data_IF_133802175967
#
_entry.id   IF_133802175967
#
_cell.length_a   1.000
_cell.length_b   1.000
_cell.length_c   1.000
_cell.angle_alpha   90.00
_cell.angle_beta   90.00
_cell.angle_gamma   90.00
#
_symmetry.space_group_name_H-M   'P 1'
#
loop_
_entity.id
_entity.type
_entity.pdbx_description
1 polymer ?
#
# COMPACT_ATOMS: atom_id res chain seq x y z
N UNK A 1 15.40 -14.70 1.60
CA UNK A 1 14.91 -15.75 0.04
C UNK A 1 15.16 -15.24 -1.17
N UNK A 2 14.43 -15.95 -2.32
CA UNK A 2 14.27 -14.63 -3.50
C UNK A 2 13.24 -14.33 -3.63
N UNK A 3 13.17 -13.38 -3.72
CA UNK A 3 11.46 -12.21 -3.67
C UNK A 3 9.97 -13.36 -4.89
N UNK A 4 9.16 -13.08 -4.49
CA UNK A 4 8.42 -13.50 -5.39
C UNK A 4 8.52 -12.84 -6.86
N UNK A 5 8.00 -13.58 -7.96
CA UNK A 5 8.05 -13.34 -9.02
C UNK A 5 7.05 -12.00 -9.53
N UNK A 6 6.03 -12.04 -8.38
CA UNK A 6 4.77 -10.49 -8.63
C UNK A 6 5.32 -9.87 -8.10
N UNK A 7 6.28 -9.77 -7.06
CA UNK A 7 7.12 -8.62 -6.40
C UNK A 7 7.81 -7.95 -7.54
N UNK A 8 8.64 -8.92 -8.02
CA UNK A 8 9.91 -8.47 -9.55
C UNK A 8 9.24 -7.60 -10.48
N UNK A 9 7.96 -8.55 -10.78
CA UNK A 9 7.06 -7.62 -11.96
C UNK A 9 6.41 -6.43 -11.51
N UNK A 10 5.88 -6.60 -10.44
CA UNK A 10 4.99 -5.15 -9.76
C UNK A 10 6.32 -3.97 -10.02
N UNK A 11 7.28 -4.12 -9.14
CA UNK A 11 8.54 -3.04 -9.50
C UNK A 11 8.84 -2.64 -10.76
N UNK A 12 8.57 -3.21 -11.80
CA UNK A 12 9.23 -2.92 -13.43
C UNK A 12 8.28 -1.96 -13.85
N UNK A 13 6.84 -2.89 -13.77
CA UNK A 13 5.44 -1.73 -13.76
C UNK A 13 5.90 -0.21 -13.36
N UNK A 14 5.62 -0.40 -11.91
CA UNK A 14 5.67 0.80 -10.90
C UNK A 14 6.99 1.63 -12.02
N UNK A 15 8.33 0.89 -11.77
CA UNK A 15 9.16 1.88 -12.60
C UNK A 15 9.12 2.00 -13.62
N UNK A 16 8.22 1.45 -14.49
CA UNK A 16 7.82 1.99 -15.78
C UNK A 16 7.13 3.64 -15.78
N UNK A 17 5.77 3.21 -14.96
CA UNK A 17 5.14 4.33 -14.74
C UNK A 17 6.03 5.81 -13.76
N UNK A 18 6.65 5.48 -13.34
CA UNK A 18 7.76 6.43 -12.39
C UNK A 18 8.35 7.10 -13.38
N UNK A 19 8.59 7.21 -14.48
CA UNK A 19 9.27 7.60 -15.70
C UNK A 19 8.38 9.84 -15.67
N UNK A 20 7.52 9.61 -15.41
CA UNK A 20 6.66 10.56 -15.92
C UNK A 20 6.47 11.90 -14.69
N UNK A 21 5.33 12.64 -14.91
CA UNK A 21 4.96 13.53 -14.14
C UNK A 21 4.18 12.63 -13.02
N UNK A 22 3.44 13.56 -11.96
CA UNK A 22 2.88 12.77 -10.25
C UNK A 22 1.25 12.60 -11.13
N UNK A 23 0.72 13.33 -11.95
CA UNK A 23 0.03 12.85 -12.11
C UNK A 23 -0.12 11.79 -13.53
N UNK A 24 0.78 11.65 -13.95
CA UNK A 24 1.19 10.54 -15.17
C UNK A 24 1.17 9.29 -14.56
N UNK A 25 1.94 9.27 -13.20
CA UNK A 25 2.10 8.22 -12.35
C UNK A 25 0.52 7.30 -11.73
N UNK A 26 -0.23 8.87 -11.34
CA UNK A 26 -1.62 7.98 -10.63
C UNK A 26 -2.57 7.79 -11.76
N UNK A 27 -2.39 8.25 -12.95
CA UNK A 27 -3.34 7.64 -14.18
C UNK A 27 -2.78 6.51 -14.87
N UNK A 28 -1.75 6.11 -14.95
CA UNK A 28 -1.05 4.79 -15.15
C UNK A 28 -1.06 3.97 -14.03
N UNK A 29 -1.02 4.30 -13.11
CA UNK A 29 -0.98 3.22 -11.89
C UNK A 29 -3.11 2.68 -11.53
N UNK A 30 -3.78 3.76 -11.47
CA UNK A 30 -5.06 3.62 -11.63
C UNK A 30 -6.05 2.36 -11.80
N UNK A 31 -5.51 2.08 -13.05
CA UNK A 31 -6.43 0.26 -13.40
C UNK A 31 -5.18 -0.27 -12.42
N UNK A 32 -4.35 -0.53 -12.47
CA UNK A 32 -3.33 -1.58 -11.62
C UNK A 32 -4.37 -1.46 -10.16
N UNK A 33 -4.34 -0.40 -9.44
CA UNK A 33 -5.20 -0.68 -8.39
C UNK A 33 -6.37 -1.33 -8.04
N UNK A 34 -7.30 -0.58 -9.25
CA UNK A 34 -8.63 -0.83 -9.52
C UNK A 34 -8.92 -2.13 -9.49
N UNK A 35 -7.98 -2.86 -10.52
CA UNK A 35 -7.14 -4.33 -10.72
C UNK A 35 -7.22 -5.29 -8.95
N UNK A 36 -6.11 -4.62 -8.28
CA UNK A 36 -6.01 -5.59 -7.71
C UNK A 36 -7.37 -5.76 -6.83
N UNK A 37 -7.72 -4.15 -6.43
CA UNK A 37 -8.91 -4.25 -5.78
C UNK A 37 -10.24 -4.78 -6.13
N UNK A 38 -10.17 -5.03 -7.37
CA UNK A 38 -11.50 -6.04 -8.10
C UNK A 38 -11.55 -7.63 -7.66
N UNK A 39 -9.92 -8.14 -8.13
CA UNK A 39 -9.39 -9.50 -7.33
C UNK A 39 -9.77 -9.84 -6.10
N UNK A 40 -9.72 -11.27 -5.72
CA UNK A 40 -10.20 -12.05 -4.94
C UNK A 40 -9.68 -11.41 -3.56
N UNK A 41 -10.44 -10.23 -3.05
CA UNK A 41 -10.19 -9.56 -1.74
C UNK A 41 -10.78 -9.97 -0.31
N UNK A 42 -11.17 -11.57 -0.54
CA UNK A 42 -11.29 -12.26 0.55
C UNK A 42 -10.63 -12.44 1.94
N UNK A 43 -9.52 -12.29 1.65
CA UNK A 43 -8.24 -12.45 2.48
C UNK A 43 -6.80 -11.96 2.55
N UNK A 44 -7.28 -10.38 2.38
CA UNK A 44 -6.10 -9.20 2.53
C UNK A 44 -5.14 -9.20 1.45
N UNK A 45 -4.92 -9.80 0.19
CA UNK A 45 -4.70 -10.07 -1.07
C UNK A 45 -5.12 -9.62 -2.17
N UNK A 46 -4.63 -9.23 -3.46
CA UNK A 46 -5.13 -8.95 -4.27
C UNK A 46 -4.48 -9.73 -5.94
N UNK A 47 -4.47 -9.44 -6.90
CA UNK A 47 -3.89 -9.93 -7.63
C UNK A 47 -2.91 -9.33 -8.99
N UNK A 48 -1.33 -9.47 -9.19
CA UNK A 48 -1.43 -8.57 -10.21
C UNK A 48 -0.75 -9.80 -11.00
N UNK A 49 -0.84 -9.33 -12.39
CA UNK A 49 -0.86 -10.18 -13.92
C UNK A 49 -1.38 -11.66 -13.54
N UNK A 50 -2.52 -11.61 -12.79
CA UNK A 50 -2.81 -13.10 -12.38
C UNK A 50 -2.43 -13.75 -11.09
N UNK A 51 -1.21 -13.53 -10.87
CA UNK A 51 -0.01 -13.86 -9.68
C UNK A 51 -0.46 -13.27 -8.15
N UNK A 52 -1.01 -14.14 -7.21
CA UNK A 52 -1.35 -12.96 -5.74
C UNK A 52 -0.28 -12.36 -5.22
N UNK A 53 -0.56 -11.17 -4.65
CA UNK A 53 0.10 -10.48 -4.07
C UNK A 53 -0.72 -9.93 -2.57
N UNK A 54 0.00 -9.60 -1.14
CA UNK A 54 -0.54 -9.19 -0.24
C UNK A 54 -0.85 -8.16 -0.65
N UNK A 55 -0.93 -7.11 0.56
CA UNK A 55 -1.86 -6.02 1.06
C UNK A 55 -0.56 -5.22 1.28
N UNK A 56 -0.14 -5.39 2.15
CA UNK A 56 1.43 -4.68 2.56
C UNK A 56 2.02 -4.81 2.01
N UNK A 57 2.66 -5.85 1.00
CA UNK A 57 3.59 -5.83 -0.11
C UNK A 57 3.09 -5.01 -1.08
N UNK A 58 1.62 -5.19 -1.84
CA UNK A 58 1.27 -4.24 -3.02
C UNK A 58 1.55 -2.64 -2.17
N UNK A 59 0.72 -2.43 -0.95
CA UNK A 59 1.05 -0.89 -0.71
C UNK A 59 2.65 -0.45 -0.88
N UNK A 60 3.50 -1.33 0.03
CA UNK A 60 4.39 -0.77 -0.15
C UNK A 60 5.77 -0.90 -1.51
N UNK A 61 5.17 -1.16 -2.22
CA UNK A 61 5.59 -1.18 -3.50
C UNK A 61 5.50 0.27 -4.25
N UNK A 62 4.15 0.17 -4.27
CA UNK A 62 3.60 1.53 -4.78
C UNK A 62 4.03 2.83 -3.69
N UNK A 63 3.85 2.98 -2.78
CA UNK A 63 4.49 4.12 -2.10
C UNK A 63 5.54 4.38 -2.59
N UNK A 64 6.74 3.70 -2.16
CA UNK A 64 8.12 3.70 -2.15
C UNK A 64 8.20 3.97 -3.72
N UNK A 65 7.87 3.50 -5.06
CA UNK A 65 7.74 4.01 -6.08
C UNK A 65 7.09 5.53 -6.41
N UNK A 66 6.13 6.14 -6.00
CA UNK A 66 5.30 7.32 -5.56
C UNK A 66 6.42 7.96 -5.49
N UNK A 67 6.73 7.90 -3.70
CA UNK A 67 7.63 9.12 -3.42
C UNK A 67 9.16 8.89 -3.85
N UNK A 68 9.83 7.97 -4.87
CA UNK A 68 10.89 8.17 -5.25
C UNK A 68 11.00 8.60 -6.95
N UNK A 69 9.48 8.66 -7.59
CA UNK A 69 8.94 9.51 -8.69
C UNK A 69 9.09 10.76 -8.05
N UNK A 70 8.36 11.15 -7.08
CA UNK A 70 8.14 12.65 -6.20
C UNK A 70 9.47 13.48 -6.86
N UNK A 71 10.31 12.80 -5.63
CA UNK A 71 11.60 13.41 -5.35
C UNK A 71 12.57 13.50 -7.06
N UNK A 72 12.28 12.39 -7.70
CA UNK A 72 13.01 12.50 -8.99
C UNK A 72 12.54 13.94 -9.35
N UNK A 73 11.73 14.61 -9.73
CA UNK A 73 10.59 15.49 -10.18
C UNK A 73 10.81 16.67 -9.01
N UNK A 74 11.57 16.44 -8.02
CA UNK A 74 11.95 17.55 -6.91
C UNK A 74 10.10 17.93 -6.25
N UNK A 75 9.55 16.87 -6.29
CA UNK A 75 8.22 17.40 -5.20
C UNK A 75 8.09 16.66 -3.80
N UNK A 76 7.92 17.65 -3.08
CA UNK A 76 7.79 17.15 -1.61
C UNK A 76 7.35 16.01 -1.22
N UNK A 77 7.78 14.88 -1.03
CA UNK A 77 7.03 13.75 -0.75
C UNK A 77 5.70 14.19 0.46
N UNK A 78 4.52 13.29 0.22
CA UNK A 78 3.65 13.45 1.46
C UNK A 78 3.92 12.49 2.89
N UNK A 79 3.99 13.91 3.66
CA UNK A 79 3.89 13.05 5.12
C UNK A 79 3.07 11.94 5.56
N UNK A 80 3.05 11.37 6.58
CA UNK A 80 1.74 10.89 6.70
C UNK A 80 0.97 11.13 7.64
N UNK A 81 -0.15 10.82 7.15
CA UNK A 81 -1.31 11.04 7.58
C UNK A 81 -1.33 11.44 9.26
N UNK A 82 -1.49 12.67 9.71
CA UNK A 82 -1.57 12.07 11.49
C UNK A 82 -3.08 12.48 11.71
N UNK A 83 -3.32 11.41 12.80
CA UNK A 83 -4.67 11.01 13.75
C UNK A 83 -5.44 10.46 12.29
N UNK A 84 -5.51 8.89 11.61
CA UNK A 84 -6.47 8.77 11.16
C UNK A 84 -7.32 8.31 11.55
N UNK A 85 -8.83 8.31 11.27
CA UNK A 85 -10.07 8.09 12.19
C UNK A 85 -10.79 6.53 11.05
N UNK A 86 -11.08 5.67 11.78
CA UNK A 86 -10.94 5.43 13.40
C UNK A 86 -9.42 5.36 13.71
N UNK A 87 -9.10 6.08 14.70
CA UNK A 87 -7.65 6.31 15.38
C UNK A 87 -7.25 4.50 15.69
N UNK A 88 -6.11 4.64 14.98
CA UNK A 88 -4.69 3.07 15.20
C UNK A 88 -5.13 2.31 16.55
N UNK A 89 -5.17 0.75 16.54
CA UNK A 89 -5.20 0.31 17.29
C UNK A 89 -4.22 -0.34 17.36
N UNK A 90 -3.07 0.63 18.66
CA UNK A 90 -2.13 -0.04 18.87
C UNK A 90 -1.62 -2.19 19.24
N UNK A 91 -3.29 -2.53 19.19
CA UNK A 91 -2.38 -3.82 19.95
C UNK A 91 -2.31 -4.91 18.46
N UNK A 92 -2.36 -4.08 16.83
CA UNK A 92 -2.19 -4.66 15.44
C UNK A 92 -0.95 -4.40 15.68
N UNK A 93 0.08 -3.90 16.31
CA UNK A 93 1.38 -4.10 16.46
C UNK A 93 2.13 -5.15 17.12
N UNK A 94 1.10 -5.50 17.79
CA UNK A 94 1.75 -6.86 19.00
C UNK A 94 1.61 -8.13 18.39
N UNK A 95 1.43 -7.98 16.88
CA UNK A 95 0.84 -9.53 16.46
C UNK A 95 2.11 -9.55 15.85
N UNK A 96 2.91 -11.26 15.80
CA UNK A 96 3.74 -11.42 15.32
C UNK A 96 4.02 -12.07 13.97
N UNK A 97 3.03 -12.99 13.85
CA UNK A 97 2.69 -13.29 12.65
C UNK A 97 2.29 -13.03 11.78
N UNK A 98 3.21 -12.65 10.45
CA UNK A 98 3.06 -11.82 9.22
C UNK A 98 1.72 -11.43 8.75
N UNK A 99 1.01 -12.39 8.40
CA UNK A 99 -0.10 -12.60 8.02
C UNK A 99 -1.43 -12.38 8.46
N UNK A 100 -1.45 -12.48 10.03
CA UNK A 100 -2.62 -11.93 10.87
C UNK A 100 -1.63 -10.53 10.50
N UNK A 101 -0.70 -10.37 10.92
CA UNK A 101 -0.93 -8.55 11.29
C UNK A 101 -0.89 -7.90 9.81
N UNK A 102 -0.95 -8.85 8.73
CA UNK A 102 -1.76 -7.44 7.40
C UNK A 102 -2.64 -7.39 7.47
N UNK A 103 -3.52 -8.85 7.34
CA UNK A 103 -5.00 -8.90 7.94
C UNK A 103 -5.72 -7.63 8.97
N UNK A 104 -4.90 -7.64 10.13
CA UNK A 104 -5.39 -7.27 11.17
C UNK A 104 -5.34 -5.31 10.25
N UNK A 105 -4.15 -5.03 10.15
CA UNK A 105 -3.88 -3.65 9.43
C UNK A 105 -4.79 -3.56 7.84
N UNK A 106 -4.96 -4.36 7.21
CA UNK A 106 -5.97 -4.15 6.44
C UNK A 106 -7.44 -4.08 6.94
N UNK A 107 -7.59 -4.41 7.65
CA UNK A 107 -8.93 -4.46 8.41
C UNK A 107 -9.18 -3.41 8.85
N UNK A 108 -8.22 -2.95 9.73
CA UNK A 108 -8.60 -1.23 10.20
C UNK A 108 -7.99 -0.23 8.81
N UNK A 109 -7.64 -0.26 7.90
CA UNK A 109 -7.56 0.69 6.82
C UNK A 109 -8.53 0.95 5.96
N UNK A 110 -9.35 -0.93 5.55
CA UNK A 110 -10.74 -0.72 5.16
C UNK A 110 -11.76 0.50 6.14
N UNK A 111 -11.56 0.17 7.73
CA UNK A 111 -12.42 0.97 8.03
C UNK A 111 -11.79 3.11 8.08
N UNK A 112 -11.03 3.10 7.83
CA UNK A 112 -10.62 4.04 7.51
C UNK A 112 -11.14 4.82 6.31
N UNK A 113 -10.89 3.94 5.33
CA UNK A 113 -11.57 4.41 4.04
C UNK A 113 -12.68 4.44 4.44
N UNK A 114 -13.52 3.74 4.50
CA UNK A 114 -14.94 4.19 4.65
C UNK A 114 -15.65 4.97 5.88
N UNK A 115 -14.95 6.03 6.48
CA UNK A 115 -14.96 6.34 7.30
C UNK A 115 -15.95 8.21 6.99
N UNK A 116 -17.12 8.28 7.12
CA UNK A 116 -18.09 9.52 6.73
C UNK A 116 -17.22 10.87 6.89
N UNK A 117 -15.97 10.88 7.53
CA UNK A 117 -15.26 11.89 8.17
C UNK A 117 -14.68 12.49 6.74
N UNK A 118 -14.43 11.79 6.31
CA UNK A 118 -13.59 11.70 4.90
C UNK A 118 -14.73 11.77 3.75
N UNK A 119 -14.11 12.48 2.42
CA UNK A 119 -14.64 13.03 1.23
C UNK A 119 -14.97 11.48 0.79
N UNK A 120 -16.24 11.33 -0.14
CA UNK A 120 -16.81 10.23 -0.34
C UNK A 120 -15.84 8.88 -1.48
N UNK A 121 -14.66 10.90 -2.19
CA UNK A 121 -13.98 9.90 -3.03
C UNK A 121 -12.86 9.04 -2.71
N UNK A 122 -12.83 9.20 -1.35
CA UNK A 122 -11.54 8.46 -0.46
C UNK A 122 -11.92 7.02 -0.18
N UNK A 123 -13.14 6.59 -0.02
CA UNK A 123 -13.44 5.36 -0.25
C UNK A 123 -13.70 4.58 -1.53
N UNK A 124 -13.40 5.31 -2.77
CA UNK A 124 -13.62 4.45 -4.22
C UNK A 124 -12.26 4.63 -4.77
N UNK A 125 -11.63 2.91 -4.78
CA UNK A 125 -10.43 2.85 -5.38
C UNK A 125 -9.92 3.64 -6.53
N UNK A 126 -11.34 3.83 -7.14
CA UNK A 126 -10.64 4.60 -8.78
C UNK A 126 -10.73 6.12 -8.94
N UNK A 127 -10.94 6.80 -7.31
CA UNK A 127 -10.73 7.83 -7.52
C UNK A 127 -9.62 8.63 -5.95
N UNK A 128 -9.72 7.36 -5.11
CA UNK A 128 -8.63 7.49 -3.86
C UNK A 128 -7.47 7.97 -4.52
N UNK A 129 -6.21 7.55 -5.31
CA UNK A 129 -5.42 7.93 -5.79
C UNK A 129 -4.66 9.18 -6.39
N UNK A 130 -5.98 9.69 -7.05
CA UNK A 130 -5.91 11.33 -7.11
C UNK A 130 -6.08 12.20 -5.44
N UNK A 131 -6.31 11.60 -4.35
CA UNK A 131 -6.31 12.36 -3.24
C UNK A 131 -4.64 12.47 -2.48
N UNK A 132 -3.94 13.53 -2.03
CA UNK A 132 -3.44 13.42 -1.33
C UNK A 132 -2.98 12.71 0.02
N UNK A 133 -4.45 13.07 0.69
CA UNK A 133 -5.11 12.23 1.81
C UNK A 133 -4.68 10.54 1.77
N UNK A 134 -4.99 10.11 0.25
CA UNK A 134 -4.56 8.61 0.05
C UNK A 134 -2.81 8.44 0.16
N UNK A 135 -2.34 9.64 -0.21
CA UNK A 135 -0.99 8.48 -0.40
C UNK A 135 -0.31 9.28 1.20
N UNK A 136 -1.02 10.10 2.06
CA UNK A 136 -0.29 10.24 2.98
C UNK A 136 -0.79 9.18 4.64
N UNK A 137 -1.97 8.49 3.81
CA UNK A 137 -2.32 7.80 4.43
C UNK A 137 -1.90 6.16 4.04
N UNK A 138 -1.40 6.20 2.98
CA UNK A 138 -0.89 5.01 2.52
C UNK A 138 0.82 4.90 3.55
N UNK A 139 1.31 5.99 3.61
CA UNK A 139 2.84 6.10 3.92
C UNK A 139 2.28 6.05 5.39
N UNK A 140 1.41 6.43 6.04
CA UNK A 140 0.94 5.76 7.78
C UNK A 140 1.16 4.19 7.77
N UNK A 141 0.53 3.65 6.31
CA UNK A 141 0.43 2.17 6.65
C UNK A 141 1.35 1.24 6.56
N UNK A 142 2.66 2.28 5.43
CA UNK A 142 3.71 1.63 5.26
C UNK A 142 4.91 1.51 6.16
N UNK A 143 4.70 2.58 7.02
CA UNK A 143 5.83 3.10 8.22
C UNK A 143 5.31 2.43 9.02
N UNK A 144 4.12 1.32 9.10
CA UNK A 144 3.79 1.04 10.60
C UNK A 144 4.52 -0.49 10.01
N UNK A 145 4.29 -1.40 8.50
CA UNK A 145 4.84 -2.33 8.24
C UNK A 145 6.84 -2.08 8.47
N UNK A 146 6.88 -1.22 8.25
CA UNK A 146 8.45 -1.26 8.13
C UNK A 146 8.88 -1.20 9.71
N UNK A 147 8.08 -0.51 10.58
CA UNK A 147 8.20 -0.72 12.10
C UNK A 147 7.99 -1.87 12.62
N UNK A 148 7.23 -2.59 12.03
CA UNK A 148 6.92 -4.05 12.52
C UNK A 148 7.87 -5.49 11.75
N UNK A 149 8.55 -5.26 10.44
CA UNK A 149 10.03 -5.64 10.07
C UNK A 149 10.49 -5.79 11.14
N UNK A 150 11.04 -4.63 11.25
CA UNK A 150 12.40 -3.98 12.14
C UNK A 150 12.23 -4.33 13.76
N UNK A 151 10.95 -4.38 14.24
CA UNK A 151 10.43 -4.81 15.50
C UNK A 151 10.74 -6.55 15.79
N UNK A 152 10.33 -7.21 14.54
CA UNK A 152 10.74 -8.75 14.14
C UNK A 152 11.71 -9.14 13.71
N UNK A 153 12.52 -7.79 13.71
CA UNK A 153 14.01 -8.55 13.34
C UNK A 153 13.80 -9.55 11.91
N UNK A 154 12.75 -9.02 10.62
CA UNK A 154 12.67 -9.78 9.58
C UNK A 154 13.34 -8.21 8.31
N UNK A 155 13.42 -9.09 7.51
CA UNK A 155 14.27 -8.21 6.66
C UNK A 155 12.87 -8.52 5.68
N UNK A 156 12.72 -7.02 4.88
CA UNK A 156 11.24 -7.45 3.70
C UNK A 156 11.68 -8.46 2.67
N UNK A 157 12.77 -8.59 2.29
CA UNK A 157 12.93 -10.16 0.92
C UNK A 157 13.05 -11.59 2.11
N UNK A 158 12.12 -11.37 3.04
CA UNK A 158 12.27 -12.74 3.54
C UNK A 158 10.75 -12.57 4.23
N UNK A 159 10.02 -12.06 3.89
CA UNK A 159 8.04 -12.38 4.63
C UNK A 159 8.02 -13.03 2.74
N UNK A 160 6.52 -13.81 2.94
CA UNK A 160 5.56 -14.14 1.79
C UNK A 160 5.28 -13.19 1.49
N UNK A 161 5.48 -12.36 0.39
CA UNK A 161 4.93 -11.48 -0.13
C UNK A 161 3.20 -11.95 -0.81
N UNK A 162 2.53 -13.03 -1.12
CA UNK A 162 1.49 -13.70 -1.60
C UNK A 162 0.48 -13.16 -0.28
N UNK A 163 0.93 -12.94 0.72
CA UNK A 163 -0.03 -13.32 1.74
C UNK A 163 0.26 -11.56 2.65
N UNK A 164 1.20 -11.13 2.58
CA UNK A 164 1.34 -9.75 3.66
C UNK A 164 1.30 -8.83 2.82
#
# INVERSE_FOLDING_TARGET
MAIEPVVTNLRKELQAISEGSTRQFEEEFAPVHVEWHNSDNSLGRGTFEGDFIGFLSFHHEVVLAHQDMRVKNGEPVEEEMRRPRPPYRNRIDTITDPENFSNALEGWHNRVHMNPMYPPDFMDPALNIFMPLFWQFHTFIDNKFMAWLNDNNIAYDDVDHTVV
#
